data_IF_823707506378
#
_entry.id   IF_823707506378
#
_cell.length_a   1.000
_cell.length_b   1.000
_cell.length_c   1.000
_cell.angle_alpha   90.00
_cell.angle_beta   90.00
_cell.angle_gamma   90.00
#
_symmetry.space_group_name_H-M   'P 1'
#
loop_
_entity.id
_entity.type
_entity.pdbx_description
1 polymer ?
#
# COMPACT_ATOMS: atom_id res chain seq x y z
N UNK A 1 -75.14 0.23 33.72
CA UNK A 1 -73.48 0.89 34.16
C UNK A 1 -72.59 0.21 33.80
N UNK A 2 -71.55 0.06 32.90
CA UNK A 2 -70.16 0.91 33.09
C UNK A 2 -69.40 -0.41 34.28
N UNK A 3 -68.18 -0.70 33.80
CA UNK A 3 -67.21 -0.40 33.95
C UNK A 3 -66.09 -0.81 32.98
N UNK A 4 -65.22 -0.75 31.89
CA UNK A 4 -63.88 -1.08 31.59
C UNK A 4 -63.00 -0.84 32.58
N UNK A 5 -62.11 -2.09 32.30
CA UNK A 5 -60.73 -1.62 32.72
C UNK A 5 -60.22 -2.39 33.42
N UNK A 6 -58.89 -3.61 32.80
CA UNK A 6 -57.79 -4.59 33.16
C UNK A 6 -56.63 -4.29 32.42
N UNK A 7 -55.64 -3.66 33.25
CA UNK A 7 -54.47 -2.94 32.92
C UNK A 7 -53.71 -4.29 32.08
N UNK A 8 -52.98 -3.87 31.18
CA UNK A 8 -51.84 -4.49 30.49
C UNK A 8 -50.42 -4.33 31.03
N UNK A 9 -50.72 -5.25 31.84
CA UNK A 9 -49.50 -5.24 32.88
C UNK A 9 -48.04 -5.29 31.53
N UNK A 10 -47.43 -3.65 31.28
CA UNK A 10 -46.10 -4.08 30.64
C UNK A 10 -45.09 -3.88 31.43
N UNK A 11 -44.76 -5.18 31.81
CA UNK A 11 -43.57 -5.45 32.46
C UNK A 11 -42.34 -4.61 32.11
N UNK A 12 -41.78 -3.65 32.28
CA UNK A 12 -40.60 -3.00 32.63
C UNK A 12 -39.53 -3.59 33.41
N UNK A 13 -39.08 -4.14 33.06
CA UNK A 13 -38.20 -5.37 32.99
C UNK A 13 -36.61 -4.29 32.72
N UNK A 14 -36.48 -3.34 33.48
CA UNK A 14 -35.10 -2.70 33.93
C UNK A 14 -33.89 -3.64 32.72
N UNK A 15 -33.58 -3.25 31.62
CA UNK A 15 -32.66 -4.01 31.42
C UNK A 15 -31.34 -3.51 32.14
N UNK A 16 -30.54 -4.24 32.59
CA UNK A 16 -29.39 -4.02 33.33
C UNK A 16 -28.38 -4.30 32.43
N UNK A 17 -28.45 -3.82 31.30
CA UNK A 17 -27.22 -4.06 30.17
C UNK A 17 -26.11 -2.85 30.41
N UNK A 18 -24.91 -3.36 30.50
CA UNK A 18 -23.79 -2.58 30.14
C UNK A 18 -23.62 -1.77 28.98
N UNK A 19 -23.64 -0.38 29.10
CA UNK A 19 -23.47 0.64 28.22
C UNK A 19 -22.26 0.50 27.52
N UNK A 20 -21.94 0.52 26.33
CA UNK A 20 -21.25 0.61 24.95
C UNK A 20 -20.96 1.47 24.18
N UNK A 21 -20.06 2.33 23.72
CA UNK A 21 -19.97 3.16 23.29
C UNK A 21 -18.80 2.78 21.70
N UNK A 22 -18.96 2.92 20.63
CA UNK A 22 -18.14 2.74 19.40
C UNK A 22 -16.88 3.58 19.14
N UNK A 23 -15.46 3.52 19.74
CA UNK A 23 -14.43 4.06 19.21
C UNK A 23 -14.45 4.79 17.49
N UNK A 24 -15.01 3.91 17.13
CA UNK A 24 -14.88 4.38 15.52
C UNK A 24 -15.88 5.29 15.17
N UNK A 25 -17.43 5.05 15.56
CA UNK A 25 -18.34 6.05 15.20
C UNK A 25 -19.22 6.55 16.13
N UNK A 26 -18.77 6.56 17.40
CA UNK A 26 -19.35 7.11 18.45
C UNK A 26 -20.95 6.41 19.02
N UNK A 27 -21.32 5.61 18.21
CA UNK A 27 -22.65 5.20 18.52
C UNK A 27 -22.77 4.37 19.65
N UNK A 28 -23.76 4.92 21.16
CA UNK A 28 -23.85 4.13 22.29
C UNK A 28 -25.45 2.96 21.56
N UNK A 29 -24.89 2.22 22.97
CA UNK A 29 -26.31 1.29 22.95
C UNK A 29 -26.06 0.40 24.09
N UNK A 30 -27.00 -0.63 24.23
CA UNK A 30 -27.31 -1.55 25.48
C UNK A 30 -27.11 -2.98 25.07
N UNK A 31 -26.16 -3.53 25.60
CA UNK A 31 -26.20 -4.91 24.91
C UNK A 31 -27.27 -6.03 25.19
N UNK A 32 -27.53 -6.24 24.07
CA UNK A 32 -28.86 -7.13 24.73
C UNK A 32 -28.71 -8.94 25.66
N UNK A 33 -27.27 -9.18 25.94
CA UNK A 33 -27.11 -9.96 26.52
C UNK A 33 -26.32 -9.62 27.96
N UNK A 34 -27.06 -10.73 28.99
CA UNK A 34 -26.60 -10.13 30.27
C UNK A 34 -25.04 -10.22 30.34
N UNK A 35 -24.39 -11.06 29.91
CA UNK A 35 -22.81 -11.42 30.57
C UNK A 35 -21.79 -11.24 29.09
N UNK A 36 -21.90 -10.65 27.97
CA UNK A 36 -21.28 -10.93 27.05
C UNK A 36 -20.74 -9.60 26.18
N UNK A 37 -19.27 -8.89 26.23
CA UNK A 37 -18.62 -7.90 25.44
C UNK A 37 -19.32 -8.37 24.00
N UNK A 38 -20.07 -7.43 23.49
CA UNK A 38 -20.44 -6.99 21.92
C UNK A 38 -19.30 -7.48 21.11
N UNK A 39 -19.45 -8.54 20.02
CA UNK A 39 -18.37 -8.79 18.62
C UNK A 39 -18.42 -7.82 17.65
N UNK A 40 -19.06 -6.71 17.32
CA UNK A 40 -19.12 -5.83 16.76
C UNK A 40 -19.98 -4.55 16.88
N UNK A 41 -19.62 -3.71 16.75
CA UNK A 41 -20.78 -1.94 16.53
C UNK A 41 -22.06 -2.39 15.99
N UNK A 42 -23.24 -2.22 16.31
CA UNK A 42 -24.24 -2.25 15.65
C UNK A 42 -24.43 -1.34 14.38
N UNK A 43 -23.80 -0.32 14.66
CA UNK A 43 -23.88 0.58 13.73
C UNK A 43 -22.87 0.50 12.21
N UNK A 44 -21.82 0.88 12.98
CA UNK A 44 -20.54 0.39 11.76
C UNK A 44 -20.37 -1.01 11.30
N UNK A 45 -20.87 -2.03 12.01
CA UNK A 45 -20.18 -3.37 11.90
C UNK A 45 -18.50 -3.42 12.23
N UNK A 46 -18.42 -2.47 12.99
CA UNK A 46 -16.58 -2.52 13.55
C UNK A 46 -16.28 -3.83 14.12
N UNK A 47 -15.61 -4.65 14.67
CA UNK A 47 -15.18 -6.07 15.02
C UNK A 47 -13.96 -5.16 15.91
N UNK A 48 -13.10 -3.38 15.79
CA UNK A 48 -12.08 -3.19 16.59
C UNK A 48 -13.19 -2.08 17.63
N UNK A 49 -14.07 -1.87 17.72
CA UNK A 49 -15.16 -0.72 18.46
C UNK A 49 -14.52 -0.46 19.91
N UNK A 50 -14.16 -1.71 20.82
CA UNK A 50 -13.39 -1.39 21.58
C UNK A 50 -12.06 -0.82 22.23
N UNK A 51 -11.50 -0.69 20.87
CA UNK A 51 -10.10 -0.91 20.91
C UNK A 51 -9.82 1.05 21.44
N UNK A 52 -9.02 1.32 21.32
CA UNK A 52 -8.22 2.73 20.96
C UNK A 52 -7.67 3.02 19.27
N UNK A 53 -8.67 4.16 19.16
CA UNK A 53 -8.88 4.50 17.49
C UNK A 53 -8.16 5.92 17.53
N UNK A 54 -7.03 6.18 16.95
CA UNK A 54 -6.61 7.20 16.57
C UNK A 54 -6.99 7.86 15.51
N UNK A 55 -6.77 9.17 15.01
CA UNK A 55 -7.47 9.79 13.84
C UNK A 55 -6.01 10.45 13.20
N UNK A 56 -5.34 9.91 12.11
CA UNK A 56 -3.95 10.05 11.50
C UNK A 56 -4.64 11.21 10.15
N UNK A 57 -3.30 12.29 9.80
CA UNK A 57 -3.70 13.32 8.96
C UNK A 57 -2.44 13.14 8.26
N UNK A 58 -2.52 12.57 6.74
CA UNK A 58 -0.60 12.90 5.79
C UNK A 58 -0.30 14.28 6.19
N UNK A 59 0.46 14.68 6.62
CA UNK A 59 1.36 15.63 6.49
C UNK A 59 1.51 15.97 4.72
N UNK A 60 1.58 14.71 4.30
CA UNK A 60 2.68 15.55 3.06
C UNK A 60 0.81 15.57 1.71
N UNK A 61 0.08 14.50 1.90
CA UNK A 61 -1.25 14.76 0.97
C UNK A 61 -2.49 15.01 1.57
N UNK A 62 -2.76 15.13 2.98
CA UNK A 62 -3.86 15.86 3.28
C UNK A 62 -4.99 14.22 3.90
N UNK A 63 -4.90 12.80 3.46
CA UNK A 63 -5.61 12.31 3.27
C UNK A 63 -5.76 11.78 5.18
N UNK A 64 -6.97 11.84 5.64
CA UNK A 64 -7.17 11.25 6.83
C UNK A 64 -7.72 9.84 6.92
N UNK A 65 -7.15 9.37 7.86
CA UNK A 65 -8.22 7.55 8.03
C UNK A 65 -7.51 7.89 9.72
N UNK A 66 -8.75 6.50 10.29
CA UNK A 66 -8.02 6.26 11.47
C UNK A 66 -7.70 4.68 11.59
N UNK A 67 -7.05 4.53 12.70
CA UNK A 67 -5.84 3.46 12.91
C UNK A 67 -6.04 3.12 14.52
N UNK A 68 -5.84 1.49 14.61
CA UNK A 68 -5.59 1.10 15.72
C UNK A 68 -4.22 1.27 16.49
N UNK A 69 -3.80 1.42 15.47
CA UNK A 69 -2.16 1.48 15.64
C UNK A 69 -1.41 2.92 15.87
N UNK A 70 -1.02 3.54 17.26
CA UNK A 70 -0.60 4.80 17.51
C UNK A 70 -0.09 5.54 16.46
N UNK A 71 0.73 4.59 15.78
CA UNK A 71 1.87 4.99 14.85
C UNK A 71 1.51 4.20 13.21
N UNK A 72 0.63 4.43 12.57
CA UNK A 72 0.67 3.63 11.02
C UNK A 72 1.58 3.02 10.67
N UNK A 73 2.22 2.49 9.33
CA UNK A 73 2.77 2.50 8.73
C UNK A 73 3.30 2.83 7.26
N UNK A 74 2.06 3.51 6.72
CA UNK A 74 2.27 4.20 5.94
C UNK A 74 0.76 4.68 5.87
N UNK A 75 0.36 5.95 4.81
CA UNK A 75 -0.50 6.62 4.10
C UNK A 75 -0.99 5.74 3.20
N UNK A 76 -2.70 5.42 3.87
CA UNK A 76 -3.14 4.79 2.81
C UNK A 76 -3.76 5.70 1.32
N UNK A 77 -3.59 7.07 1.20
CA UNK A 77 -3.64 7.87 0.28
C UNK A 77 -2.97 7.94 -0.97
N UNK A 78 -1.54 8.13 -0.07
CA UNK A 78 -0.66 8.44 -0.95
C UNK A 78 0.65 7.05 -0.96
N UNK A 79 0.59 6.15 -0.01
CA UNK A 79 1.75 4.89 0.29
C UNK A 79 3.17 5.65 1.44
N UNK A 80 3.39 6.91 1.53
CA UNK A 80 4.11 7.11 1.69
C UNK A 80 4.53 6.60 3.50
N UNK A 81 5.37 5.98 3.61
CA UNK A 81 5.95 5.68 5.13
C UNK A 81 6.18 6.90 6.06
N UNK A 82 7.01 8.17 5.41
CA UNK A 82 6.78 9.43 6.67
C UNK A 82 5.49 10.21 6.26
N UNK A 83 4.40 9.76 6.85
CA UNK A 83 3.44 10.72 6.60
C UNK A 83 2.67 11.47 7.68
N UNK A 84 3.26 11.56 8.71
CA UNK A 84 3.76 12.45 9.66
C UNK A 84 4.62 13.11 9.63
N UNK A 85 6.18 13.23 8.80
CA UNK A 85 7.03 13.94 8.84
C UNK A 85 6.77 15.28 7.47
N UNK A 86 7.01 16.72 7.62
CA UNK A 86 6.93 17.51 6.39
C UNK A 86 7.88 17.21 5.79
N UNK A 87 7.83 17.49 4.70
CA UNK A 87 8.96 17.66 3.49
C UNK A 87 10.29 18.38 4.22
N UNK A 88 10.55 19.25 5.23
CA UNK A 88 11.33 20.08 4.98
C UNK A 88 12.57 19.87 4.32
N UNK A 89 12.44 20.90 3.08
CA UNK A 89 13.65 21.85 2.38
C UNK A 89 15.37 20.98 2.24
N UNK A 90 15.33 19.75 2.51
CA UNK A 90 16.46 18.79 2.09
C UNK A 90 16.02 18.04 0.80
N UNK A 91 16.26 19.27 -0.88
CA UNK A 91 15.85 18.20 -1.73
C UNK A 91 16.53 16.78 -1.71
N UNK A 92 15.46 15.65 -1.95
CA UNK A 92 16.15 14.12 -1.88
C UNK A 92 17.04 14.28 -2.52
N UNK A 93 18.48 13.77 -1.89
CA UNK A 93 19.63 13.80 -2.75
C UNK A 93 18.94 12.14 -3.85
N UNK A 94 18.28 12.89 -4.44
CA UNK A 94 18.44 11.48 -6.26
C UNK A 94 19.50 10.95 -5.86
N UNK A 95 19.63 9.61 -5.60
CA UNK A 95 20.69 8.61 -5.78
C UNK A 95 21.20 9.44 -7.14
N UNK A 96 21.62 9.73 -7.97
CA UNK A 96 22.15 10.00 -8.75
C UNK A 96 22.35 8.66 -9.66
N UNK A 97 21.41 8.14 -10.35
CA UNK A 97 21.49 6.57 -11.08
C UNK A 97 22.69 7.06 -12.15
N UNK A 98 23.45 6.19 -11.96
CA UNK A 98 25.00 6.38 -12.40
C UNK A 98 24.22 6.88 -14.04
N UNK A 99 25.08 8.03 -15.29
CA UNK A 99 24.16 8.23 -16.57
C UNK A 99 24.28 6.87 -17.33
N UNK A 100 22.79 6.62 -17.79
CA UNK A 100 22.65 5.49 -18.24
C UNK A 100 23.70 5.49 -19.57
N UNK A 101 25.01 4.94 -18.93
CA UNK A 101 25.59 4.67 -20.52
C UNK A 101 25.13 4.01 -21.53
N UNK A 102 24.78 5.05 -22.51
CA UNK A 102 24.50 4.86 -23.70
C UNK A 102 25.35 4.39 -24.55
N UNK A 103 25.06 2.94 -26.02
CA UNK A 103 25.91 2.76 -26.34
C UNK A 103 26.47 3.75 -27.06
N UNK A 104 27.56 3.69 -27.78
CA UNK A 104 28.30 5.29 -28.30
C UNK A 104 28.29 4.19 -29.80
N UNK A 105 28.38 5.01 -31.01
CA UNK A 105 28.43 4.28 -32.38
C UNK A 105 29.73 3.64 -32.26
N UNK A 106 30.52 4.16 -31.64
CA UNK A 106 32.03 2.80 -32.05
C UNK A 106 32.28 2.01 -31.43
N UNK A 107 31.48 1.89 -30.10
CA UNK A 107 30.99 1.18 -29.37
C UNK A 107 29.82 -0.07 -30.01
N UNK A 108 29.20 0.10 -31.28
CA UNK A 108 28.42 -0.40 -31.51
C UNK A 108 28.89 -1.18 -32.87
N UNK A 109 29.63 -0.39 -33.55
CA UNK A 109 30.45 -1.09 -34.94
C UNK A 109 31.07 -2.32 -33.91
N UNK A 110 32.48 -2.09 -32.93
CA UNK A 110 32.80 -3.18 -32.16
C UNK A 110 31.70 -4.23 -31.88
N UNK A 111 31.24 -4.10 -31.07
CA UNK A 111 29.93 -5.04 -31.18
C UNK A 111 29.43 -6.21 -32.31
N UNK A 112 28.90 -5.60 -33.27
CA UNK A 112 28.95 -6.10 -34.68
C UNK A 112 29.74 -6.84 -35.47
N UNK A 113 31.30 -6.35 -34.98
CA UNK A 113 32.42 -6.88 -35.41
C UNK A 113 32.71 -8.55 -34.88
N UNK A 114 32.63 -7.62 -33.44
CA UNK A 114 32.89 -9.30 -33.18
C UNK A 114 31.72 -10.17 -33.10
N UNK A 115 30.40 -10.41 -33.16
CA UNK A 115 29.67 -10.85 -33.50
C UNK A 115 29.79 -11.47 -34.72
N UNK A 116 30.09 -10.48 -35.90
CA UNK A 116 30.17 -11.18 -37.02
C UNK A 116 31.62 -12.68 -37.48
N UNK A 117 32.52 -12.22 -36.44
CA UNK A 117 33.79 -12.76 -36.47
C UNK A 117 33.77 -14.44 -35.06
N UNK A 118 32.18 -14.23 -34.92
CA UNK A 118 31.18 -15.22 -34.75
C UNK A 118 31.66 -15.55 -32.82
N UNK A 119 31.36 -14.45 -32.43
CA UNK A 119 31.92 -14.78 -31.02
C UNK A 119 30.92 -14.52 -29.81
N UNK A 120 30.19 -15.11 -29.16
CA UNK A 120 28.45 -15.38 -28.90
C UNK A 120 28.56 -13.72 -27.70
N UNK A 121 27.19 -13.65 -27.91
CA UNK A 121 26.49 -12.11 -26.86
C UNK A 121 27.33 -12.22 -25.75
N UNK A 122 27.85 -13.24 -24.95
CA UNK A 122 28.09 -12.86 -22.83
C UNK A 122 29.86 -12.76 -23.77
N UNK A 123 30.58 -13.23 -24.67
CA UNK A 123 31.93 -12.84 -24.46
C UNK A 123 32.15 -11.50 -24.99
N UNK A 124 30.95 -10.95 -25.68
CA UNK A 124 31.45 -9.69 -26.34
C UNK A 124 30.93 -8.68 -24.95
N UNK A 125 29.84 -8.87 -24.34
CA UNK A 125 29.38 -8.43 -23.30
C UNK A 125 30.77 -7.80 -22.41
N UNK A 126 31.52 -9.04 -21.58
CA UNK A 126 32.56 -9.26 -21.20
C UNK A 126 33.96 -8.64 -21.26
N UNK A 127 33.73 -8.59 -23.43
CA UNK A 127 34.86 -7.07 -23.38
C UNK A 127 34.36 -6.35 -23.70
N UNK A 128 33.44 -5.86 -24.44
CA UNK A 128 32.98 -4.51 -24.19
C UNK A 128 32.57 -3.71 -22.83
N UNK A 129 32.29 -4.04 -22.16
CA UNK A 129 31.76 -4.08 -20.78
C UNK A 129 30.61 -3.36 -20.54
N UNK A 130 29.53 -3.72 -21.42
CA UNK A 130 28.35 -3.49 -21.81
C UNK A 130 27.34 -4.70 -21.19
N UNK A 131 26.31 -3.95 -20.49
CA UNK A 131 25.39 -5.16 -19.92
C UNK A 131 25.09 -5.84 -21.74
N UNK A 132 25.01 -7.36 -21.07
CA UNK A 132 24.04 -8.11 -21.80
C UNK A 132 23.21 -7.61 -22.70
N UNK A 133 21.54 -6.91 -22.11
CA UNK A 133 20.56 -6.68 -22.92
C UNK A 133 21.02 -5.31 -23.98
N UNK A 134 22.51 -4.43 -23.53
CA UNK A 134 22.60 -3.71 -24.31
C UNK A 134 23.43 -4.09 -25.79
N UNK A 135 24.20 -5.13 -25.57
CA UNK A 135 24.96 -6.06 -26.76
C UNK A 135 23.69 -6.75 -27.01
N UNK A 136 22.67 -7.35 -26.74
CA UNK A 136 21.64 -7.91 -27.63
C UNK A 136 21.03 -7.16 -28.24
N UNK A 137 20.73 -5.76 -27.50
CA UNK A 137 19.78 -4.86 -28.51
C UNK A 137 20.40 -4.30 -29.70
N UNK A 138 21.55 -3.89 -29.83
CA UNK A 138 22.37 -3.51 -31.07
C UNK A 138 22.35 -4.37 -32.10
N UNK A 139 22.70 -6.04 -31.08
CA UNK A 139 22.81 -7.01 -33.14
C UNK A 139 21.55 -7.15 -33.55
N UNK A 140 19.73 -7.13 -32.17
CA UNK A 140 18.99 -7.62 -33.11
C UNK A 140 18.52 -6.23 -33.77
N UNK A 141 18.78 -5.28 -33.20
CA UNK A 141 18.35 -3.60 -34.04
C UNK A 141 18.68 -3.70 -35.70
N UNK A 142 19.88 -4.52 -35.89
CA UNK A 142 21.21 -5.13 -37.34
C UNK A 142 20.24 -6.61 -37.86
N UNK A 143 19.84 -6.79 -37.35
CA UNK A 143 19.39 -8.20 -37.73
C UNK A 143 18.36 -9.08 -37.50
N UNK A 144 17.55 -9.71 -37.97
CA UNK A 144 16.36 -10.64 -37.72
C UNK A 144 16.85 -11.63 -36.70
N UNK A 145 15.97 -11.91 -35.75
CA UNK A 145 16.19 -12.97 -34.74
C UNK A 145 16.37 -14.30 -34.67
N UNK A 146 16.05 -15.06 -36.21
CA UNK A 146 16.55 -15.77 -36.90
C UNK A 146 18.13 -16.38 -37.09
N UNK A 147 18.67 -14.94 -37.00
CA UNK A 147 20.21 -15.08 -36.99
C UNK A 147 21.29 -15.57 -35.46
N UNK A 148 20.54 -15.26 -34.59
CA UNK A 148 21.16 -15.04 -33.50
C UNK A 148 21.15 -16.50 -32.90
N UNK A 149 22.90 -16.37 -32.81
CA UNK A 149 23.77 -17.46 -32.47
C UNK A 149 23.85 -16.99 -30.39
N UNK A 150 22.50 -17.83 -30.34
CA UNK A 150 22.84 -17.88 -28.32
C UNK A 150 23.16 -18.79 -27.98
#
# INVERSE_FOLDING_TARGET
MKHMSGHDGFATTGTSGSVYTCALCGHNWVSRKDNGVPKSCPKCRSTVWNKDYHVCECVRCGYKWGSTHERPSRCPGCHTTKWDVPEDSAGRKKHRRPARVSVTPDKAEEINCLYDAGENITAIARHTGLSFCKVFSVISDSRPKEQLNI
#
